data_IF_625608110263
#
_entry.id   IF_625608110263
#
_cell.length_a   1.000
_cell.length_b   1.000
_cell.length_c   1.000
_cell.angle_alpha   90.00
_cell.angle_beta   90.00
_cell.angle_gamma   90.00
#
_symmetry.space_group_name_H-M   'P 1'
#
loop_
_entity.id
_entity.type
_entity.pdbx_description
1 polymer ?
#
# COMPACT_ATOMS: atom_id res chain seq x y z
N UNK A 1 -0.65 -16.64 -14.68
CA UNK A 1 -1.17 -16.46 -13.39
C UNK A 1 -2.32 -14.90 -13.83
N UNK A 2 -3.15 -14.40 -13.58
CA UNK A 2 -3.15 -13.09 -13.56
C UNK A 2 -3.02 -12.50 -12.52
N UNK A 3 -2.59 -11.22 -12.91
CA UNK A 3 -2.13 -10.37 -11.45
C UNK A 3 -3.52 -9.57 -11.11
N UNK A 4 -3.70 -9.58 -9.67
CA UNK A 4 -5.28 -8.62 -9.12
C UNK A 4 -4.03 -7.59 -8.64
N UNK A 5 -4.93 -6.44 -8.81
CA UNK A 5 -4.76 -5.27 -8.69
C UNK A 5 -5.65 -4.68 -8.08
N UNK A 6 -5.90 -3.66 -7.02
CA UNK A 6 -6.77 -2.55 -6.73
C UNK A 6 -5.73 -1.50 -6.04
N UNK A 7 -5.75 -0.56 -6.61
CA UNK A 7 -5.38 0.42 -6.51
C UNK A 7 -6.29 1.78 -5.99
N UNK A 8 -5.74 2.22 -4.52
CA UNK A 8 -6.71 3.58 -4.54
C UNK A 8 -5.48 5.08 -4.60
N UNK A 9 -6.47 5.90 -5.05
CA UNK A 9 -5.83 7.52 -4.71
C UNK A 9 -5.35 7.50 -3.21
N UNK A 10 -6.64 7.84 -2.30
CA UNK A 10 -6.62 8.38 -1.05
C UNK A 10 -7.31 6.86 0.05
N UNK A 11 -6.98 7.51 1.00
CA UNK A 11 -7.58 6.64 1.70
C UNK A 11 -8.55 6.60 2.38
N UNK A 12 -9.27 8.20 2.77
CA UNK A 12 -10.47 8.97 2.12
C UNK A 12 -11.69 9.17 1.80
N UNK A 13 -12.79 8.44 2.06
CA UNK A 13 -14.08 8.92 1.58
C UNK A 13 -14.27 10.34 1.45
N UNK A 14 -15.37 10.57 0.75
CA UNK A 14 -15.98 12.34 -0.02
C UNK A 14 -16.50 12.93 1.55
N UNK A 15 -16.88 11.95 2.50
CA UNK A 15 -17.76 12.13 3.67
C UNK A 15 -16.36 12.25 5.35
N UNK A 16 -15.51 12.04 4.22
CA UNK A 16 -13.80 11.71 5.11
C UNK A 16 -13.61 10.71 6.30
N UNK A 17 -14.36 9.61 5.97
CA UNK A 17 -14.66 8.73 6.69
C UNK A 17 -13.18 7.38 6.07
N UNK A 18 -12.71 6.57 6.61
CA UNK A 18 -10.97 6.10 6.42
C UNK A 18 -11.67 4.98 5.74
N UNK A 19 -11.05 4.40 4.39
CA UNK A 19 -11.56 3.02 3.30
C UNK A 19 -12.88 2.85 3.33
N UNK A 20 -13.60 3.75 3.78
CA UNK A 20 -14.83 3.24 3.15
C UNK A 20 -15.34 2.95 2.28
N UNK A 21 -14.62 3.67 1.03
CA UNK A 21 -15.18 3.71 -0.30
C UNK A 21 -14.06 2.49 -1.03
N UNK A 22 -12.90 1.69 0.03
CA UNK A 22 -11.93 1.06 -0.37
C UNK A 22 -12.88 -0.27 -0.04
N UNK A 23 -13.97 -0.69 0.94
CA UNK A 23 -14.65 -1.87 1.23
C UNK A 23 -15.32 -2.51 0.05
N UNK A 24 -15.85 -2.29 -1.08
CA UNK A 24 -16.28 -3.11 -2.09
C UNK A 24 -15.64 -3.69 -2.85
N UNK A 25 -14.73 -2.60 -3.48
CA UNK A 25 -13.44 -3.25 -4.80
C UNK A 25 -12.82 -3.98 -3.56
N UNK A 26 -12.39 -3.77 -2.14
CA UNK A 26 -11.72 -4.85 -1.45
C UNK A 26 -12.41 -6.28 -1.58
N UNK A 27 -13.74 -6.41 -0.94
CA UNK A 27 -14.62 -7.49 -0.89
C UNK A 27 -14.19 -8.06 -2.30
N UNK A 28 -14.47 -7.36 -3.30
CA UNK A 28 -14.56 -8.24 -4.96
C UNK A 28 -13.18 -8.95 -4.93
N UNK A 29 -12.35 -8.25 -4.75
CA UNK A 29 -10.78 -9.31 -4.60
C UNK A 29 -10.14 -10.07 -3.67
N UNK A 30 -10.74 -9.89 -2.44
CA UNK A 30 -10.29 -10.84 -1.09
C UNK A 30 -11.10 -11.84 -1.43
N UNK A 31 -12.10 -12.44 -1.65
CA UNK A 31 -13.00 -13.77 -1.82
C UNK A 31 -12.98 -14.58 -0.23
N UNK A 32 -12.50 -15.23 -0.15
CA UNK A 32 -12.24 -16.09 1.28
C UNK A 32 -11.16 -15.49 1.70
N UNK A 33 -10.06 -14.93 0.59
CA UNK A 33 -8.97 -14.89 1.76
C UNK A 33 -8.67 -13.93 3.08
N UNK A 34 -8.13 -14.34 4.12
CA UNK A 34 -8.51 -14.10 4.83
C UNK A 34 -6.87 -13.09 5.60
N UNK A 35 -6.01 -14.43 5.80
CA UNK A 35 -4.69 -13.88 6.12
C UNK A 35 -3.26 -13.10 5.42
N UNK A 36 -3.86 -11.85 5.61
CA UNK A 36 -2.82 -10.40 5.20
C UNK A 36 -1.91 -9.46 5.76
N UNK A 37 -1.06 -9.51 4.91
CA UNK A 37 0.26 -8.81 4.96
C UNK A 37 -0.53 -7.38 4.78
N UNK A 38 0.04 -6.64 5.83
CA UNK A 38 -0.22 -4.98 5.91
C UNK A 38 1.29 -4.84 6.12
N UNK A 39 1.86 -3.55 5.27
CA UNK A 39 2.82 -3.06 4.73
C UNK A 39 2.14 -1.43 5.51
N UNK A 40 2.82 -1.10 6.64
CA UNK A 40 2.53 0.10 7.19
C UNK A 40 3.35 1.08 7.07
N UNK A 41 4.89 1.14 6.23
CA UNK A 41 6.59 1.61 6.39
C UNK A 41 5.97 3.25 6.01
N UNK A 42 4.84 3.31 5.07
CA UNK A 42 4.52 4.97 5.45
C UNK A 42 4.40 5.35 5.64
N UNK A 43 3.78 5.06 7.13
CA UNK A 43 3.63 5.89 8.22
C UNK A 43 4.36 6.31 8.88
N UNK A 44 4.38 8.09 9.58
CA UNK A 44 5.81 8.55 9.45
C UNK A 44 5.14 9.28 10.90
N UNK A 45 4.00 9.47 10.92
CA UNK A 45 3.16 10.60 12.32
C UNK A 45 2.67 9.26 13.35
N UNK A 46 2.77 7.88 13.06
CA UNK A 46 1.87 6.96 14.12
C UNK A 46 3.07 5.73 14.02
N UNK A 47 2.82 5.20 15.13
CA UNK A 47 3.49 4.02 15.11
C UNK A 47 2.72 2.76 14.15
N UNK A 48 3.91 1.51 13.74
CA UNK A 48 2.97 1.24 12.48
C UNK A 48 2.35 -0.36 13.59
N UNK A 49 2.50 -0.26 14.84
CA UNK A 49 1.43 -1.24 15.51
C UNK A 49 0.02 -0.30 15.48
N UNK A 50 0.10 0.73 15.82
CA UNK A 50 -1.47 1.62 15.85
C UNK A 50 -1.81 1.80 14.55
N UNK A 51 -1.32 1.97 13.51
CA UNK A 51 -1.69 1.89 11.98
C UNK A 51 -1.99 0.68 11.45
N UNK A 52 -1.77 -0.57 11.70
CA UNK A 52 -1.95 -1.84 11.50
C UNK A 52 -3.28 -1.87 12.24
N UNK A 53 -3.65 -1.51 13.00
CA UNK A 53 -4.63 -2.06 14.55
C UNK A 53 -5.73 -1.11 13.79
N UNK A 54 -5.52 0.18 13.45
CA UNK A 54 -6.57 1.38 12.91
C UNK A 54 -6.74 0.61 11.61
N UNK A 55 -5.92 0.07 10.17
CA UNK A 55 -6.48 -0.52 9.29
C UNK A 55 -7.59 -2.24 9.69
N UNK A 56 -6.67 -2.68 10.65
CA UNK A 56 -7.38 -3.89 11.20
C UNK A 56 -9.10 -3.22 11.54
N UNK A 57 -9.05 -2.74 12.36
CA UNK A 57 -10.40 -2.02 12.46
C UNK A 57 -11.17 -1.31 11.23
N UNK A 58 -10.74 -0.61 10.18
CA UNK A 58 -11.13 -0.06 9.32
C UNK A 58 -11.81 -1.74 8.33
N UNK A 59 -11.06 -2.37 8.19
CA UNK A 59 -11.24 -3.92 7.56
C UNK A 59 -11.98 -4.48 7.71
N UNK A 60 -12.80 -4.37 9.04
CA UNK A 60 -13.48 -5.33 9.99
C UNK A 60 -14.39 -6.02 8.99
N UNK A 61 -15.49 -5.18 8.50
CA UNK A 61 -16.21 -6.12 7.89
C UNK A 61 -15.93 -6.86 6.63
N UNK A 62 -14.62 -7.02 6.04
CA UNK A 62 -14.24 -7.89 5.59
C UNK A 62 -13.46 -9.49 6.17
N UNK A 63 -13.39 -9.42 6.88
CA UNK A 63 -12.89 -10.38 7.52
C UNK A 63 -12.02 -11.08 7.95
N UNK A 64 -10.64 -9.81 7.10
CA UNK A 64 -9.21 -10.23 6.94
C UNK A 64 -8.38 -9.98 8.68
N UNK A 65 -7.28 -11.07 8.50
CA UNK A 65 -6.23 -10.45 9.66
C UNK A 65 -5.33 -10.15 9.18
N UNK A 66 -4.85 -8.89 9.52
CA UNK A 66 -3.83 -8.19 9.07
C UNK A 66 -2.66 -8.77 10.51
N UNK A 67 -1.51 -8.88 9.31
CA UNK A 67 0.06 -9.08 10.50
C UNK A 67 0.90 -8.19 9.80
N UNK A 68 1.39 -7.15 10.28
CA UNK A 68 1.78 -5.71 10.03
C UNK A 68 3.59 -6.46 9.61
N UNK A 69 3.93 -6.34 8.57
CA UNK A 69 5.49 -6.08 7.83
C UNK A 69 6.30 -5.77 8.94
N UNK A 70 6.72 -5.51 9.56
CA UNK A 70 7.27 -4.96 10.64
C UNK A 70 7.64 -6.12 11.97
N UNK A 71 6.68 -6.49 11.57
CA UNK A 71 6.76 -8.06 12.64
C UNK A 71 7.61 -9.01 12.47
N UNK A 72 7.19 -9.51 11.17
CA UNK A 72 7.55 -10.57 10.23
C UNK A 72 8.80 -10.10 9.53
N UNK A 73 9.51 -11.10 9.56
CA UNK A 73 10.46 -11.33 8.58
C UNK A 73 9.84 -11.52 6.88
N UNK A 74 10.91 -11.05 5.51
CA UNK A 74 10.31 -11.35 4.32
C UNK A 74 10.07 -12.54 3.89
N UNK A 75 11.18 -13.41 4.62
CA UNK A 75 10.80 -15.26 4.47
C UNK A 75 9.64 -15.69 4.69
N UNK A 76 8.40 -14.91 5.52
CA UNK A 76 7.31 -15.25 5.82
C UNK A 76 6.58 -15.44 4.50
N UNK A 77 6.54 -14.32 3.65
CA UNK A 77 5.46 -13.59 2.68
C UNK A 77 4.92 -15.35 1.94
N UNK A 78 5.14 -15.67 1.97
CA UNK A 78 4.35 -17.33 1.41
C UNK A 78 3.09 -17.48 2.46
N UNK A 79 3.36 -17.25 3.45
CA UNK A 79 1.95 -17.22 4.60
C UNK A 79 0.62 -16.62 4.02
N UNK A 80 1.23 -15.47 3.48
CA UNK A 80 -0.20 -14.34 3.62
C UNK A 80 -0.72 -14.52 1.78
N UNK A 81 -2.15 -14.55 2.07
CA UNK A 81 -2.90 -14.75 0.97
C UNK A 81 -3.34 -13.26 0.03
N UNK A 82 -3.21 -12.09 1.07
CA UNK A 82 -3.03 -10.76 0.15
C UNK A 82 -2.40 -9.79 1.11
N UNK A 83 -2.06 -9.04 0.10
CA UNK A 83 -1.06 -7.84 0.43
C UNK A 83 -1.74 -6.70 0.68
N UNK A 84 -1.79 -6.00 1.63
CA UNK A 84 -2.05 -4.57 1.02
C UNK A 84 -0.69 -3.52 1.98
N UNK A 85 -1.10 -2.34 1.24
CA UNK A 85 0.39 -1.65 1.19
C UNK A 85 -0.68 -0.44 1.37
N UNK A 86 -0.17 0.14 2.84
CA UNK A 86 -0.51 1.92 3.60
C UNK A 86 -0.20 3.11 2.85
N UNK A 87 -1.02 3.76 2.84
CA UNK A 87 -0.40 6.07 2.66
C UNK A 87 0.38 6.29 3.49
N UNK A 88 1.10 7.18 3.31
CA UNK A 88 1.72 7.87 3.93
C UNK A 88 3.26 8.45 3.18
N UNK A 89 3.98 8.43 3.56
CA UNK A 89 5.30 9.21 3.05
C UNK A 89 5.82 7.63 1.91
N UNK A 90 5.95 8.07 0.84
CA UNK A 90 6.10 7.36 -0.56
C UNK A 90 7.75 6.92 -0.04
N UNK A 91 8.64 7.66 0.21
CA UNK A 91 10.51 7.49 0.30
C UNK A 91 10.56 6.79 1.63
N UNK A 92 9.76 6.80 2.40
CA UNK A 92 9.92 5.88 4.01
C UNK A 92 9.61 4.60 3.36
N UNK A 93 8.41 4.53 2.91
CA UNK A 93 7.91 2.79 2.67
C UNK A 93 8.62 2.31 1.31
N UNK A 94 9.35 2.97 0.18
CA UNK A 94 10.37 2.34 -0.23
C UNK A 94 11.52 1.92 0.08
N UNK A 95 11.86 2.70 1.26
CA UNK A 95 13.39 2.52 1.87
C UNK A 95 13.25 1.58 2.91
N UNK A 96 12.34 1.53 3.55
CA UNK A 96 11.40 0.47 4.39
C UNK A 96 11.54 -0.73 3.81
N UNK A 97 10.91 -1.14 2.36
CA UNK A 97 10.50 -2.24 1.96
C UNK A 97 11.64 -3.01 1.49
N UNK A 98 13.24 -1.41 1.36
CA UNK A 98 14.05 -2.24 0.47
C UNK A 98 14.77 -2.87 1.95
N UNK A 99 15.44 -2.33 3.03
CA UNK A 99 15.77 -2.53 3.57
C UNK A 99 15.98 -3.65 4.68
N UNK A 100 14.39 -4.49 4.26
CA UNK A 100 13.65 -5.40 5.06
C UNK A 100 13.69 -6.71 3.68
N UNK A 101 14.02 -6.76 2.48
CA UNK A 101 13.82 -7.44 1.52
C UNK A 101 12.08 -7.66 1.25
N UNK A 102 11.50 -6.45 1.35
CA UNK A 102 9.93 -7.16 1.19
C UNK A 102 9.59 -6.35 -0.41
N UNK A 103 10.52 -5.75 -1.25
CA UNK A 103 10.17 -5.26 -2.41
C UNK A 103 10.22 -6.54 -3.46
N UNK A 104 11.47 -7.69 -2.82
CA UNK A 104 11.70 -8.66 -4.02
C UNK A 104 10.81 -9.81 -3.28
N UNK A 105 10.14 -9.73 -2.13
CA UNK A 105 9.16 -10.89 -1.36
C UNK A 105 8.01 -10.51 -2.26
N UNK A 106 7.26 -8.68 -2.15
CA UNK A 106 6.00 -8.62 -2.84
C UNK A 106 6.08 -9.04 -4.19
N UNK A 107 6.90 -9.01 -4.73
CA UNK A 107 6.88 -8.78 -6.24
C UNK A 107 6.89 -10.17 -6.72
N UNK A 108 7.62 -11.72 -5.85
CA UNK A 108 7.34 -12.75 -6.39
C UNK A 108 5.94 -13.27 -5.66
N UNK A 109 5.11 -12.70 -4.78
CA UNK A 109 4.31 -12.99 -4.53
C UNK A 109 2.96 -12.99 -5.35
N UNK A 110 3.15 -11.67 -5.78
CA UNK A 110 2.10 -11.20 -6.53
C UNK A 110 2.09 -11.69 -8.04
N UNK A 111 3.64 -12.39 -8.39
CA UNK A 111 3.75 -12.66 -9.66
C UNK A 111 3.39 -14.24 -9.80
N UNK A 112 3.19 -14.92 -8.56
CA UNK A 112 2.68 -15.93 -8.56
C UNK A 112 0.75 -16.08 -8.00
N UNK A 113 0.65 -14.59 -7.98
CA UNK A 113 -1.47 -14.89 -8.05
C UNK A 113 -1.86 -13.88 -6.71
N UNK A 114 -1.11 -13.87 -5.73
CA UNK A 114 -1.47 -12.75 -4.61
C UNK A 114 -2.01 -11.78 -4.85
N UNK A 115 -2.98 -11.30 -4.33
CA UNK A 115 -3.31 -9.91 -4.86
C UNK A 115 -2.81 -9.10 -3.90
N UNK A 116 -2.95 -7.76 -4.78
CA UNK A 116 -2.31 -6.69 -4.11
C UNK A 116 -3.06 -5.14 -3.72
N UNK A 117 -3.03 -4.76 -3.30
CA UNK A 117 -4.13 -3.54 -3.16
C UNK A 117 -3.08 -2.53 -1.97
N UNK A 118 -3.14 -1.29 -2.36
CA UNK A 118 -2.36 -0.07 -2.13
C UNK A 118 -3.10 1.32 -2.07
N UNK A 119 -3.10 2.31 -1.11
CA UNK A 119 -3.78 3.25 -0.93
C UNK A 119 -2.66 4.46 -1.14
N UNK A 120 -2.67 5.76 -1.70
CA UNK A 120 -1.49 6.43 -1.71
C UNK A 120 -0.28 6.56 -2.26
N UNK A 121 0.46 6.46 -1.18
CA UNK A 121 1.95 5.80 -1.13
C UNK A 121 1.63 4.57 -1.25
N UNK A 122 0.47 3.26 -0.82
CA UNK A 122 0.87 1.93 -1.71
C UNK A 122 0.70 1.87 -3.29
N UNK A 123 -0.21 3.03 -3.30
CA UNK A 123 -0.43 2.75 -4.72
C UNK A 123 0.69 3.33 -5.61
N UNK A 124 1.52 3.81 -5.60
CA UNK A 124 2.70 4.30 -5.50
C UNK A 124 4.28 3.62 -5.70
N UNK A 125 3.75 2.37 -4.60
CA UNK A 125 4.93 1.41 -4.28
C UNK A 125 4.36 0.50 -5.82
N UNK A 126 3.41 0.08 -6.02
CA UNK A 126 2.86 -0.98 -7.44
C UNK A 126 3.73 -0.12 -8.52
N UNK A 127 4.23 0.66 -8.58
CA UNK A 127 4.73 1.64 -10.42
C UNK A 127 5.94 1.16 -10.26
N UNK A 128 6.45 1.62 -11.54
CA UNK A 128 7.49 0.68 -11.81
C UNK A 128 8.76 1.80 -11.17
N UNK A 129 8.47 2.90 -10.63
CA UNK A 129 9.43 4.04 -9.84
C UNK A 129 8.19 5.02 -8.48
N UNK A 130 9.09 5.02 -7.85
CA UNK A 130 8.68 6.41 -6.93
C UNK A 130 8.19 8.06 -7.59
N UNK A 131 8.72 7.75 -8.67
CA UNK A 131 8.85 9.02 -8.90
C UNK A 131 7.61 10.34 -9.05
N UNK A 132 6.83 9.68 -9.44
CA UNK A 132 5.29 10.74 -9.19
C UNK A 132 4.67 10.86 -7.95
N UNK A 133 5.53 9.92 -7.14
CA UNK A 133 4.98 10.67 -5.48
C UNK A 133 5.25 12.16 -5.53
N UNK A 134 4.38 13.01 -4.58
CA UNK A 134 4.06 13.96 -4.24
C UNK A 134 4.51 14.20 -2.89
N UNK A 135 5.31 13.41 -2.08
CA UNK A 135 5.67 13.50 -0.52
C UNK A 135 6.94 14.12 -0.74
N UNK A 136 7.45 14.46 0.39
CA UNK A 136 8.69 15.22 0.62
C UNK A 136 9.83 13.86 0.60
N UNK A 137 10.87 13.80 0.39
CA UNK A 137 11.74 13.14 0.47
C UNK A 137 12.46 13.39 1.66
N UNK A 138 11.59 12.51 3.03
CA UNK A 138 11.96 12.30 4.32
C UNK A 138 13.80 11.54 4.50
N UNK A 139 13.86 10.56 3.76
CA UNK A 139 14.60 9.65 4.08
C UNK A 139 15.60 9.22 2.59
N UNK A 140 16.25 8.71 2.59
CA UNK A 140 17.01 8.24 1.14
C UNK A 140 16.59 6.99 0.61
N UNK A 141 16.02 6.70 -0.03
CA UNK A 141 15.03 5.13 -0.55
C UNK A 141 16.10 4.29 -1.18
N UNK A 142 17.14 4.64 -1.22
CA UNK A 142 18.37 4.19 -1.79
C UNK A 142 18.29 3.47 -3.29
N UNK A 143 17.26 4.32 -4.01
CA UNK A 143 16.81 4.22 -5.23
C UNK A 143 15.32 4.13 -5.58
N UNK A 144 15.06 4.45 -6.79
CA UNK A 144 13.88 5.02 -7.08
C UNK A 144 12.62 3.81 -7.49
N UNK A 145 13.57 2.49 -7.68
CA UNK A 145 12.72 1.53 -8.40
C UNK A 145 11.75 1.15 -7.40
N UNK A 146 10.30 0.94 -7.31
CA UNK A 146 9.52 0.24 -6.59
C UNK A 146 8.99 -1.18 -7.09
N UNK A 147 7.77 -1.58 -7.19
CA UNK A 147 7.30 -3.31 -7.14
C UNK A 147 7.52 -3.47 -8.79
N UNK A 148 7.03 -2.20 -9.79
CA UNK A 148 6.71 -3.07 -10.93
C UNK A 148 6.02 -3.42 -11.14
N UNK A 149 4.21 -3.89 -10.54
CA UNK A 149 3.45 -4.53 -10.87
C UNK A 149 2.37 -4.09 -12.26
N UNK A 150 3.23 -2.77 -12.48
CA UNK A 150 2.34 -2.09 -13.59
C UNK A 150 3.06 -1.65 -14.61
N UNK A 151 3.23 -1.26 -15.52
CA UNK A 151 3.83 -1.09 -16.87
C UNK A 151 3.80 0.94 -16.62
N UNK A 152 3.23 1.75 -15.92
CA UNK A 152 2.67 2.90 -15.58
C UNK A 152 3.18 3.28 -14.63
N UNK A 153 3.11 4.92 -14.55
CA UNK A 153 2.67 5.74 -13.43
C UNK A 153 1.67 6.26 -12.97
N UNK A 154 1.38 6.31 -11.63
CA UNK A 154 0.32 6.65 -11.04
C UNK A 154 0.77 7.94 -10.22
N UNK A 155 -0.34 9.33 -10.27
CA UNK A 155 -0.42 10.74 -9.35
C UNK A 155 -1.80 10.20 -8.70
N UNK A 156 -0.96 9.57 -7.10
CA UNK A 156 -2.08 9.93 -6.28
C UNK A 156 -2.56 10.88 -5.68
N UNK A 157 -3.95 11.21 -5.25
CA UNK A 157 -4.23 12.72 -4.95
C UNK A 157 -4.40 13.82 -6.36
N UNK A 158 -4.18 13.37 -7.31
CA UNK A 158 -4.82 14.24 -8.58
C UNK A 158 -6.17 15.37 -8.26
N UNK A 159 -5.67 16.43 -8.35
CA UNK A 159 -6.96 17.41 -8.76
C UNK A 159 -7.17 17.85 -10.01
N UNK A 160 -7.89 19.02 -10.50
CA UNK A 160 -7.83 19.54 -11.26
C UNK A 160 -8.17 20.59 -10.63
N UNK A 161 -8.68 20.82 -9.18
CA UNK A 161 -8.43 21.93 -8.42
C UNK A 161 -7.23 22.87 -8.27
N UNK A 162 -7.15 24.04 -8.60
CA UNK A 162 -5.97 24.76 -8.40
C UNK A 162 -5.77 24.91 -6.61
N UNK A 163 -4.62 24.92 -5.90
CA UNK A 163 -4.82 25.48 -4.66
C UNK A 163 -4.99 26.75 -4.54
N UNK A 164 -5.89 27.23 -3.15
CA UNK A 164 -6.17 28.70 -2.96
C UNK A 164 -4.59 29.92 -3.16
N UNK A 165 -4.69 30.28 -3.95
CA UNK A 165 -3.39 31.34 -4.22
C UNK A 165 -2.28 31.17 -5.23
N UNK A 166 -2.74 29.89 -5.83
CA UNK A 166 -2.31 29.17 -7.18
C UNK A 166 -2.98 30.05 -8.86
N UNK A 167 -2.70 31.27 -8.94
CA UNK A 167 -3.29 32.41 -10.57
C UNK A 167 -2.06 32.39 -11.24
#
# INVERSE_FOLDING_TARGET
>A
MTTQLVLFSNSRSPDGSYLAHALAPLRAMIGERRKTLFVPFAGVTTTWDDYTAKVQDSLAPLGVELTGAHTVDADAADRFELILAGGGNTFQLVAECRRRGWLDAIRQRVKVGTPYSGWSAGANLACPTLCTTNDMPIVDPGGFDALGLIGFQINPHYTNALPPGHQ
#
